data_IF_354688455165
#
_entry.id   IF_354688455165
#
_cell.length_a   1.000
_cell.length_b   1.000
_cell.length_c   1.000
_cell.angle_alpha   90.00
_cell.angle_beta   90.00
_cell.angle_gamma   90.00
#
_symmetry.space_group_name_H-M   'P 1'
#
loop_
_entity.id
_entity.type
_entity.pdbx_description
1 polymer ?
#
# COMPACT_ATOMS: atom_id res chain seq x y z
N UNK A 1 41.92 -10.34 66.53
CA UNK A 1 41.53 -11.13 64.71
C UNK A 1 40.45 -10.14 64.64
N UNK A 2 40.64 -9.36 63.46
CA UNK A 2 39.89 -8.46 62.78
C UNK A 2 39.74 -9.38 61.40
N UNK A 3 38.01 -9.59 61.73
CA UNK A 3 37.10 -10.11 60.73
C UNK A 3 37.28 -9.18 59.43
N UNK A 4 37.66 -9.76 58.29
CA UNK A 4 37.71 -8.97 56.96
C UNK A 4 36.17 -9.17 56.30
N UNK A 5 35.39 -7.98 56.69
CA UNK A 5 33.87 -7.61 55.99
C UNK A 5 34.04 -7.83 54.60
N UNK A 6 33.98 -8.74 53.71
CA UNK A 6 33.73 -8.58 52.31
C UNK A 6 33.10 -7.34 51.93
N UNK A 7 33.47 -6.01 51.13
CA UNK A 7 33.22 -4.99 51.05
C UNK A 7 31.75 -5.18 49.62
N UNK A 8 30.62 -5.33 49.53
CA UNK A 8 29.70 -5.47 48.79
C UNK A 8 29.72 -4.45 48.33
N UNK A 9 29.61 -4.68 46.33
CA UNK A 9 29.32 -3.87 45.64
C UNK A 9 28.11 -3.90 44.87
N UNK A 10 27.48 -2.39 44.58
CA UNK A 10 26.03 -2.41 44.25
C UNK A 10 26.13 -2.48 42.69
N UNK A 11 25.41 -2.90 41.69
CA UNK A 11 25.69 -2.96 40.55
C UNK A 11 24.84 -1.35 40.09
N UNK A 12 24.81 -0.85 38.61
CA UNK A 12 24.03 0.08 38.44
C UNK A 12 22.01 0.04 38.23
N UNK A 13 21.84 -1.30 38.46
CA UNK A 13 20.62 -1.69 38.70
C UNK A 13 20.05 -1.52 40.16
N UNK A 14 21.08 -1.71 41.30
CA UNK A 14 20.86 -1.67 42.47
C UNK A 14 21.27 -2.82 43.06
N UNK A 15 21.34 -3.68 42.75
CA UNK A 15 21.19 -5.06 43.56
C UNK A 15 23.42 -5.29 44.17
N UNK A 16 22.95 -5.64 45.13
CA UNK A 16 24.28 -6.14 45.70
C UNK A 16 25.34 -7.42 45.87
N UNK A 17 26.75 -7.22 45.01
CA UNK A 17 26.91 -8.33 44.24
C UNK A 17 28.87 -8.87 45.48
N UNK A 18 28.72 -9.56 45.70
CA UNK A 18 29.86 -10.01 46.44
C UNK A 18 31.47 -9.49 45.69
N UNK A 19 31.42 -9.35 44.25
CA UNK A 19 32.61 -8.62 44.12
C UNK A 19 32.22 -7.73 42.63
N UNK A 20 32.85 -6.69 42.30
CA UNK A 20 32.87 -5.57 40.80
C UNK A 20 32.67 -6.76 39.72
N UNK A 21 33.48 -8.10 39.97
CA UNK A 21 33.01 -8.78 38.58
C UNK A 21 31.69 -9.02 38.55
N UNK A 22 30.88 -9.94 39.47
CA UNK A 22 29.63 -10.48 39.85
C UNK A 22 28.58 -8.82 39.33
N UNK A 23 29.00 -7.77 39.81
CA UNK A 23 28.21 -6.57 39.40
C UNK A 23 28.53 -5.94 37.77
N UNK A 24 29.45 -6.41 37.55
CA UNK A 24 29.49 -5.93 35.81
C UNK A 24 28.82 -7.03 35.09
N UNK A 25 28.76 -8.92 35.63
CA UNK A 25 27.96 -9.85 34.47
C UNK A 25 26.50 -9.35 34.83
N UNK A 26 25.99 -9.20 35.93
CA UNK A 26 24.70 -8.33 35.96
C UNK A 26 23.82 -7.77 35.32
N UNK A 27 24.94 -6.86 35.05
CA UNK A 27 24.53 -6.01 34.21
C UNK A 27 24.71 -6.16 32.40
N UNK A 28 25.67 -7.22 32.27
CA UNK A 28 25.77 -7.65 31.18
C UNK A 28 24.22 -9.28 30.97
N UNK A 29 24.45 -9.19 32.07
CA UNK A 29 22.85 -10.31 31.50
C UNK A 29 21.61 -8.82 32.15
N UNK A 30 21.19 -7.85 32.23
CA UNK A 30 20.30 -6.91 32.14
C UNK A 30 20.02 -6.80 30.85
N UNK A 31 21.32 -6.27 30.06
CA UNK A 31 21.41 -6.00 28.62
C UNK A 31 20.81 -7.15 27.72
N UNK A 32 21.44 -8.37 28.06
CA UNK A 32 21.13 -9.81 27.29
C UNK A 32 19.27 -10.10 27.27
N UNK A 33 19.09 -9.33 28.38
CA UNK A 33 17.38 -9.94 28.67
C UNK A 33 16.58 -8.46 27.90
N UNK A 34 17.33 -7.88 27.96
CA UNK A 34 16.54 -6.84 27.04
C UNK A 34 16.20 -7.32 25.69
N UNK A 35 14.84 -6.97 25.28
CA UNK A 35 14.30 -7.66 24.19
C UNK A 35 14.59 -5.74 23.49
N UNK A 36 15.33 -6.49 22.36
CA UNK A 36 15.70 -5.21 21.61
C UNK A 36 14.59 -5.25 20.47
N UNK A 37 13.62 -4.49 20.72
CA UNK A 37 12.91 -3.95 19.59
C UNK A 37 13.16 -3.75 18.40
N UNK A 38 13.75 -4.02 17.32
CA UNK A 38 14.42 -3.67 16.16
C UNK A 38 12.76 -3.55 15.38
N UNK A 39 12.56 -2.16 15.50
CA UNK A 39 11.22 -1.17 14.95
C UNK A 39 12.15 -1.36 13.68
N UNK A 40 12.23 -1.85 12.32
CA UNK A 40 12.49 -1.83 11.13
C UNK A 40 11.64 -0.65 10.87
N UNK A 41 12.38 0.71 10.30
CA UNK A 41 11.87 1.88 9.98
C UNK A 41 10.85 1.84 8.92
N UNK A 42 9.37 1.17 9.68
CA UNK A 42 7.97 1.44 8.64
C UNK A 42 7.73 2.67 8.72
N UNK A 43 8.10 3.86 7.76
CA UNK A 43 8.03 5.10 7.97
C UNK A 43 6.46 4.63 7.12
N UNK A 44 5.55 4.96 7.37
CA UNK A 44 4.02 4.63 6.90
C UNK A 44 4.08 6.15 5.87
N UNK A 45 4.54 6.16 4.71
CA UNK A 45 4.22 7.61 4.43
C UNK A 45 3.00 7.38 3.73
N UNK A 46 2.26 8.44 3.33
CA UNK A 46 0.77 8.51 3.01
C UNK A 46 0.58 8.41 1.41
N UNK A 47 1.96 8.09 1.36
CA UNK A 47 2.17 7.24 -0.38
C UNK A 47 2.97 8.73 -0.88
N UNK A 48 3.54 8.53 -2.32
CA UNK A 48 4.51 9.01 -2.80
C UNK A 48 3.11 9.87 -4.23
N UNK A 49 3.68 11.39 -4.77
CA UNK A 49 3.08 11.57 -6.22
C UNK A 49 3.05 10.90 -7.51
N UNK A 50 2.49 10.63 -8.16
CA UNK A 50 2.96 9.88 -9.35
C UNK A 50 3.57 10.56 -10.09
N UNK A 51 4.31 11.78 -9.82
CA UNK A 51 5.33 12.71 -10.38
C UNK A 51 6.58 12.29 -10.07
N UNK A 52 6.62 11.97 -8.75
CA UNK A 52 7.61 11.23 -8.40
C UNK A 52 8.11 10.22 -8.76
N UNK A 53 7.31 9.33 -9.34
CA UNK A 53 7.36 7.94 -9.95
C UNK A 53 8.22 8.03 -11.07
N UNK A 54 7.23 8.79 -12.12
CA UNK A 54 7.47 9.11 -13.62
C UNK A 54 9.36 10.05 -13.58
N UNK A 55 9.55 10.60 -12.73
CA UNK A 55 10.75 11.11 -12.32
C UNK A 55 12.03 9.85 -12.21
N UNK A 56 11.56 9.39 -11.64
CA UNK A 56 12.80 8.12 -11.27
C UNK A 56 12.93 7.32 -12.23
N UNK A 57 11.58 6.99 -13.22
CA UNK A 57 12.08 6.11 -14.20
C UNK A 57 12.14 6.69 -15.62
N UNK A 58 12.05 8.12 -15.87
CA UNK A 58 12.97 9.07 -16.80
C UNK A 58 14.35 8.83 -16.18
N UNK A 59 15.00 8.81 -15.42
CA UNK A 59 16.27 9.28 -14.69
C UNK A 59 16.70 7.63 -14.97
N UNK A 60 15.84 6.45 -14.61
CA UNK A 60 16.57 5.10 -15.17
C UNK A 60 16.55 5.00 -16.57
N UNK A 61 15.94 5.59 -17.54
CA UNK A 61 15.86 5.95 -18.90
C UNK A 61 16.75 6.87 -19.63
N UNK A 62 17.80 7.77 -18.71
CA UNK A 62 18.69 9.24 -19.20
C UNK A 62 17.87 9.78 -19.75
N UNK A 63 16.55 10.07 -19.52
CA UNK A 63 15.57 11.27 -20.33
C UNK A 63 15.99 12.83 -18.72
N UNK A 64 16.37 13.73 -19.35
CA UNK A 64 17.25 14.60 -19.59
C UNK A 64 15.87 15.76 -19.31
N UNK A 65 15.09 16.00 -20.22
CA UNK A 65 14.36 16.93 -20.41
C UNK A 65 12.84 16.50 -20.33
N UNK A 66 12.11 16.68 -19.41
CA UNK A 66 10.83 16.33 -18.58
C UNK A 66 10.57 17.41 -17.62
N UNK A 67 9.05 16.96 -17.70
CA UNK A 67 8.21 18.11 -16.93
C UNK A 67 6.82 17.35 -16.13
N UNK A 68 6.69 16.30 -15.42
CA UNK A 68 5.92 15.67 -14.61
C UNK A 68 5.12 15.96 -13.87
N UNK A 69 5.40 17.76 -13.50
CA UNK A 69 4.39 18.27 -12.76
C UNK A 69 3.02 18.77 -11.87
N UNK A 70 2.25 18.38 -13.25
CA UNK A 70 1.06 18.12 -13.39
C UNK A 70 0.50 16.90 -13.25
N UNK A 71 1.15 15.65 -12.77
CA UNK A 71 0.76 14.70 -12.00
C UNK A 71 1.23 14.53 -10.50
N UNK A 72 -0.04 14.22 -10.22
CA UNK A 72 -0.24 14.62 -8.66
C UNK A 72 -1.04 13.83 -7.61
N UNK A 73 -1.02 12.72 -8.37
CA UNK A 73 -1.80 11.62 -7.66
C UNK A 73 -1.35 11.18 -7.07
N UNK A 74 -1.61 10.81 -5.30
CA UNK A 74 -0.97 9.77 -4.61
C UNK A 74 -1.08 8.68 -4.73
N UNK A 75 0.52 8.27 -4.72
CA UNK A 75 0.32 6.31 -5.03
C UNK A 75 0.34 6.13 -3.96
N UNK A 76 -0.02 4.75 -3.26
CA UNK A 76 0.40 4.36 -2.02
C UNK A 76 1.09 2.64 -1.97
N UNK A 77 2.44 2.84 -2.18
CA UNK A 77 3.00 1.76 -2.53
C UNK A 77 2.87 0.82 -3.84
N UNK A 78 3.76 1.15 -4.63
CA UNK A 78 4.28 0.81 -5.58
C UNK A 78 5.49 0.42 -5.91
N UNK A 79 5.60 -0.92 -6.78
CA UNK A 79 7.25 -2.09 -7.00
C UNK A 79 6.79 -1.85 -8.86
N UNK A 80 7.74 -1.97 -9.12
CA UNK A 80 8.14 -2.46 -10.37
C UNK A 80 9.32 -3.11 -10.39
N UNK A 81 9.46 -4.45 -11.40
CA UNK A 81 10.74 -5.13 -11.73
C UNK A 81 11.46 -4.58 -13.08
N UNK A 82 12.82 -5.09 -13.12
CA UNK A 82 13.43 -4.55 -14.52
C UNK A 82 12.55 -5.21 -15.82
N UNK A 83 12.39 -3.21 -16.11
CA UNK A 83 11.51 -3.81 -18.02
C UNK A 83 11.56 -2.37 -18.83
N UNK A 84 10.97 -2.65 -19.66
CA UNK A 84 11.16 -1.49 -20.60
C UNK A 84 9.64 -0.36 -19.88
N UNK A 85 10.34 1.14 -20.19
CA UNK A 85 9.50 1.88 -19.36
C UNK A 85 7.71 1.95 -19.16
N UNK A 86 7.45 2.19 -20.55
CA UNK A 86 6.10 1.52 -20.99
C UNK A 86 5.67 0.45 -20.03
N UNK A 87 5.71 -0.76 -20.37
CA UNK A 87 5.41 -1.49 -19.64
C UNK A 87 5.15 -1.21 -18.01
N UNK A 88 6.37 -0.51 -17.19
CA UNK A 88 6.16 0.20 -15.88
C UNK A 88 5.17 1.44 -15.47
N UNK A 89 5.05 2.44 -16.74
CA UNK A 89 3.55 3.60 -16.53
C UNK A 89 2.55 3.45 -16.84
N UNK A 90 2.79 2.44 -17.84
CA UNK A 90 1.44 2.47 -18.78
C UNK A 90 0.43 1.81 -18.34
N UNK A 91 0.75 0.82 -17.11
CA UNK A 91 -1.01 0.70 -16.51
C UNK A 91 -1.29 1.79 -15.17
N UNK A 92 -0.12 2.86 -14.93
CA UNK A 92 -0.64 3.92 -13.72
C UNK A 92 -1.29 4.97 -14.82
N UNK A 93 -0.89 4.89 -15.79
CA UNK A 93 -1.55 6.08 -16.94
C UNK A 93 -2.91 5.79 -16.95
N UNK A 94 -3.18 4.63 -17.58
CA UNK A 94 -4.52 4.24 -17.69
C UNK A 94 -5.27 3.92 -16.52
N UNK A 95 -5.01 3.46 -15.11
CA UNK A 95 -5.52 4.09 -13.92
C UNK A 95 -5.84 5.15 -13.69
N UNK A 96 -5.11 5.93 -13.50
CA UNK A 96 -4.62 7.37 -12.86
C UNK A 96 -5.11 8.52 -13.97
N UNK A 97 -5.50 8.50 -14.83
CA UNK A 97 -6.00 9.00 -16.05
C UNK A 97 -4.93 10.13 -16.43
N UNK A 98 -3.69 9.48 -16.54
CA UNK A 98 -2.76 10.30 -16.77
C UNK A 98 -2.55 10.07 -18.37
N UNK A 99 -1.80 11.26 -19.20
CA UNK A 99 -1.52 11.01 -20.84
C UNK A 99 0.16 11.63 -20.36
N UNK A 100 1.05 11.45 -21.54
CA UNK A 100 2.40 12.03 -21.87
C UNK A 100 2.64 12.56 -22.86
N UNK A 101 2.72 13.68 -23.49
CA UNK A 101 3.07 14.43 -24.57
C UNK A 101 4.29 15.15 -24.70
N UNK A 102 4.70 15.42 -26.03
CA UNK A 102 5.89 16.01 -26.30
C UNK A 102 5.46 17.60 -26.33
N UNK A 103 6.01 18.37 -25.35
CA UNK A 103 5.80 19.30 -25.26
C UNK A 103 6.98 20.59 -25.33
N UNK A 104 7.34 21.60 -25.93
CA UNK A 104 8.24 22.59 -26.13
C UNK A 104 9.78 21.73 -25.86
N UNK A 105 10.03 20.70 -26.62
CA UNK A 105 11.14 20.24 -26.98
C UNK A 105 11.28 19.27 -25.67
N UNK A 106 10.39 19.41 -24.43
CA UNK A 106 10.36 18.59 -22.89
C UNK A 106 9.04 17.20 -23.69
N UNK A 107 9.35 16.45 -22.60
CA UNK A 107 8.17 15.30 -22.14
C UNK A 107 7.22 16.06 -20.51
N UNK A 108 5.94 15.95 -21.15
CA UNK A 108 5.20 16.39 -20.00
C UNK A 108 4.18 15.26 -19.96
N UNK A 109 4.38 15.33 -18.81
CA UNK A 109 3.20 14.52 -17.89
C UNK A 109 1.59 15.66 -17.44
N UNK A 110 0.50 14.90 -18.12
CA UNK A 110 -1.08 15.52 -17.92
C UNK A 110 -1.68 14.70 -17.62
N UNK A 111 -2.78 15.16 -16.20
CA UNK A 111 -3.77 14.84 -15.57
C UNK A 111 -5.45 15.17 -16.74
N UNK A 112 -5.70 13.83 -17.27
CA UNK A 112 -7.21 14.31 -18.00
C UNK A 112 -8.24 14.34 -17.13
N UNK A 113 -8.33 15.57 -17.15
CA UNK A 113 -8.91 16.86 -16.27
C UNK A 113 -10.91 16.90 -17.12
N UNK A 114 -10.72 16.27 -18.75
CA UNK A 114 -11.79 16.77 -19.26
C UNK A 114 -12.25 17.98 -19.38
N UNK A 115 -11.12 19.44 -18.73
CA UNK A 115 -11.62 20.21 -18.55
C UNK A 115 -11.48 21.17 -20.56
N UNK A 116 -12.03 21.66 -21.26
CA UNK A 116 -11.57 22.52 -22.43
C UNK A 116 -10.41 23.80 -21.97
N UNK A 117 -9.24 23.61 -22.87
CA UNK A 117 -8.75 24.57 -22.58
C UNK A 117 -8.34 25.45 -23.65
N UNK A 118 -8.92 26.67 -23.91
CA UNK A 118 -8.97 27.59 -25.37
C UNK A 118 -10.23 27.73 -25.80
N UNK A 119 -10.45 28.00 -26.92
CA UNK A 119 -11.46 28.78 -27.57
C UNK A 119 -12.28 27.70 -28.15
N UNK A 120 -13.88 27.27 -28.47
CA UNK A 120 -14.47 26.59 -29.15
C UNK A 120 -13.94 26.89 -30.50
N UNK A 121 -13.41 25.40 -31.39
CA UNK A 121 -13.68 25.51 -32.57
C UNK A 121 -14.76 24.86 -33.20
N UNK A 122 -14.89 25.79 -34.19
CA UNK A 122 -16.12 25.91 -34.79
C UNK A 122 -15.99 24.80 -35.61
N UNK A 123 -17.51 24.64 -36.60
CA UNK A 123 -17.11 24.19 -37.84
C UNK A 123 -16.73 24.68 -39.10
N UNK A 124 -16.94 26.19 -39.00
CA UNK A 124 -16.55 26.72 -39.80
C UNK A 124 -14.76 27.25 -40.23
N UNK A 125 -14.17 27.01 -39.10
CA UNK A 125 -12.83 27.14 -39.11
C UNK A 125 -12.05 25.32 -39.50
N UNK A 126 -12.62 24.60 -39.72
CA UNK A 126 -12.58 23.15 -40.01
C UNK A 126 -12.02 23.41 -41.65
N UNK A 127 -10.86 23.20 -41.68
CA UNK A 127 -10.55 22.52 -43.79
C UNK A 127 -10.51 21.50 -44.10
N UNK A 128 -11.04 21.34 -45.33
CA UNK A 128 -10.70 19.95 -45.86
C UNK A 128 -12.33 19.55 -46.52
N UNK A 129 -12.42 18.97 -47.04
CA UNK A 129 -13.83 17.74 -47.58
C UNK A 129 -13.77 16.81 -48.12
N UNK A 130 -14.63 16.15 -46.59
CA UNK A 130 -15.54 16.42 -45.93
C UNK A 130 -14.82 17.51 -44.93
N UNK A 131 -15.53 18.18 -44.04
CA UNK A 131 -15.38 19.24 -42.75
C UNK A 131 -14.74 18.55 -41.63
N UNK A 132 -15.12 17.29 -41.72
CA UNK A 132 -15.22 16.25 -40.33
C UNK A 132 -15.64 15.04 -40.72
N UNK A 133 -15.38 14.10 -39.85
CA UNK A 133 -15.72 12.93 -40.17
C UNK A 133 -15.68 12.58 -38.50
N UNK A 134 -16.90 11.76 -38.21
CA UNK A 134 -17.13 10.59 -37.01
C UNK A 134 -17.11 9.36 -36.99
N UNK A 135 -16.29 8.71 -36.57
CA UNK A 135 -16.28 7.12 -36.13
C UNK A 135 -17.00 6.85 -35.31
N UNK A 136 -18.23 5.74 -34.90
CA UNK A 136 -18.75 5.50 -33.79
C UNK A 136 -18.23 4.30 -33.84
N UNK A 137 -17.43 3.72 -32.68
CA UNK A 137 -17.45 2.43 -32.65
C UNK A 137 -18.71 1.62 -32.14
N UNK A 138 -18.83 0.40 -32.43
CA UNK A 138 -19.91 -0.39 -32.00
C UNK A 138 -19.54 -0.91 -30.86
N UNK A 139 -20.45 -1.35 -30.04
CA UNK A 139 -20.96 -1.71 -28.48
C UNK A 139 -19.84 -3.18 -28.61
N UNK A 140 -20.03 -3.64 -29.88
CA UNK A 140 -19.94 -5.09 -29.95
C UNK A 140 -18.09 -5.20 -29.83
N UNK A 141 -17.76 -4.30 -30.22
CA UNK A 141 -16.32 -3.60 -30.70
C UNK A 141 -15.41 -3.36 -28.84
N UNK A 142 -16.41 -3.09 -27.91
CA UNK A 142 -15.99 -2.52 -27.03
C UNK A 142 -15.72 -3.52 -25.49
N UNK A 143 -15.47 -3.66 -24.73
CA UNK A 143 -15.01 -4.70 -24.02
C UNK A 143 -16.29 -4.46 -22.77
N UNK A 144 -17.16 -5.16 -22.54
CA UNK A 144 -17.84 -5.64 -21.46
C UNK A 144 -17.59 -5.49 -20.07
N UNK A 145 -16.72 -5.76 -20.18
CA UNK A 145 -15.77 -6.01 -18.27
C UNK A 145 -14.37 -5.59 -18.60
N UNK A 146 -14.09 -4.75 -17.24
CA UNK A 146 -12.56 -4.39 -17.00
C UNK A 146 -12.81 -4.94 -16.13
N UNK A 147 -11.09 -5.56 -15.63
CA UNK A 147 -10.43 -6.81 -14.65
C UNK A 147 -9.00 -5.71 -14.05
N UNK A 148 -9.41 -5.14 -13.08
CA UNK A 148 -7.91 -4.92 -12.03
C UNK A 148 -7.67 -5.74 -11.31
N UNK A 149 -6.40 -6.17 -11.54
CA UNK A 149 -5.82 -6.67 -10.88
C UNK A 149 -4.80 -6.06 -10.01
N UNK A 150 -4.85 -6.24 -8.31
CA UNK A 150 -3.99 -5.52 -7.62
C UNK A 150 -3.26 -6.17 -6.09
N UNK A 151 -2.36 -5.56 -5.90
CA UNK A 151 -2.22 -6.51 -4.47
C UNK A 151 -3.10 -5.59 -3.19
N UNK A 152 -3.87 -6.46 -2.47
CA UNK A 152 -4.84 -5.63 -2.19
C UNK A 152 -4.05 -5.82 -0.02
N UNK A 153 -4.48 -4.32 0.54
CA UNK A 153 -3.33 -4.11 1.25
C UNK A 153 -4.09 -4.68 2.46
N UNK A 154 -5.44 -4.84 2.95
CA UNK A 154 -6.05 -5.45 3.97
C UNK A 154 -6.03 -6.69 3.47
N UNK A 155 -5.71 -7.33 2.78
CA UNK A 155 -5.18 -8.93 2.72
C UNK A 155 -3.59 -9.14 2.81
N UNK A 156 -3.04 -8.70 3.32
CA UNK A 156 -1.60 -8.44 3.21
C UNK A 156 -0.90 -8.80 1.98
N UNK A 157 -1.37 -7.69 0.82
CA UNK A 157 -0.51 -7.06 -0.72
C UNK A 157 -1.12 -8.93 -1.39
N UNK A 158 -1.86 -9.66 -0.76
CA UNK A 158 -2.18 -11.08 -1.77
C UNK A 158 -2.99 -10.58 -3.25
N UNK A 159 -2.51 -11.22 -4.09
CA UNK A 159 -3.25 -10.81 -5.32
C UNK A 159 -5.34 -10.75 -5.39
N UNK A 160 -5.67 -9.67 -5.70
CA UNK A 160 -6.73 -10.02 -5.60
C UNK A 160 -7.37 -9.40 -7.02
N UNK A 161 -8.81 -9.53 -7.23
CA UNK A 161 -9.15 -8.78 -8.98
C UNK A 161 -10.53 -8.12 -8.97
N UNK A 162 -10.83 -6.92 -9.11
CA UNK A 162 -12.25 -6.43 -9.25
C UNK A 162 -12.41 -6.16 -10.28
N UNK A 163 -13.82 -6.74 -10.51
CA UNK A 163 -14.70 -6.11 -11.78
C UNK A 163 -15.28 -4.99 -11.80
N UNK A 164 -15.26 -4.69 -12.84
CA UNK A 164 -16.53 -3.62 -13.38
C UNK A 164 -17.03 -4.07 -14.91
N UNK A 165 -18.16 -4.01 -14.72
CA UNK A 165 -19.16 -4.78 -16.13
C UNK A 165 -20.21 -4.11 -16.18
N UNK A 166 -21.30 -4.02 -17.76
CA UNK A 166 -22.43 -3.87 -17.79
C UNK A 166 -23.63 -5.45 -17.98
N UNK A 167 -24.32 -4.85 -17.79
CA UNK A 167 -25.53 -6.00 -17.64
C UNK A 167 -25.08 -7.20 -18.65
N UNK A 168 -24.86 -7.82 -18.93
CA UNK A 168 -25.55 -9.00 -19.88
C UNK A 168 -26.37 -8.52 -21.19
N UNK A 169 -27.97 -8.21 -20.39
CA UNK A 169 -29.25 -7.63 -21.33
C UNK A 169 -29.17 -6.57 -21.72
N UNK A 170 -28.09 -6.02 -21.49
CA UNK A 170 -27.89 -4.52 -22.19
C UNK A 170 -27.25 -4.05 -23.07
N UNK A 171 -26.58 -5.08 -23.38
CA UNK A 171 -24.99 -4.96 -24.67
C UNK A 171 -24.56 -6.31 -24.82
N UNK A 172 -24.55 -5.89 -26.33
CA UNK A 172 -24.07 -7.04 -27.70
C UNK A 172 -22.27 -6.91 -27.38
N UNK A 173 -21.71 -6.37 -25.92
CA UNK A 173 -20.36 -6.55 -25.82
C UNK A 173 -20.37 -7.99 -24.64
N UNK A 174 -18.88 -8.41 -25.51
CA UNK A 174 -18.98 -9.57 -25.15
C UNK A 174 -17.14 -9.93 -24.57
N UNK A 175 -16.37 -9.43 -25.09
CA UNK A 175 -15.17 -8.95 -24.56
C UNK A 175 -15.05 -8.47 -23.32
N UNK A 176 -13.64 -9.33 -22.40
CA UNK A 176 -12.61 -8.55 -21.00
C UNK A 176 -11.86 -7.96 -21.53
N UNK A 177 -11.67 -6.99 -20.90
CA UNK A 177 -10.14 -6.40 -20.82
C UNK A 177 -9.84 -6.68 -19.24
N UNK A 178 -8.33 -6.55 -19.27
CA UNK A 178 -7.48 -6.95 -18.01
C UNK A 178 -6.55 -5.61 -17.89
N UNK A 179 -6.68 -5.13 -16.65
CA UNK A 179 -5.44 -4.33 -16.39
C UNK A 179 -4.33 -4.63 -15.12
N UNK A 180 -3.10 -5.05 -15.60
CA UNK A 180 -2.64 -5.43 -14.46
C UNK A 180 -1.81 -4.44 -13.48
N UNK A 181 -2.16 -4.16 -12.51
CA UNK A 181 -1.69 -3.26 -11.26
C UNK A 181 -1.28 -3.99 -10.22
N UNK A 182 -0.88 -5.76 -10.47
CA UNK A 182 -0.41 -6.98 -9.60
C UNK A 182 0.25 -5.96 -8.56
N UNK A 183 1.58 -4.93 -9.13
CA UNK A 183 2.11 -4.28 -8.39
C UNK A 183 1.68 -2.72 -7.25
N UNK A 184 0.85 -2.73 -7.42
CA UNK A 184 0.27 -1.54 -6.89
C UNK A 184 -0.46 -2.10 -5.88
N UNK A 185 -0.08 -1.44 -4.50
CA UNK A 185 -0.75 -1.66 -3.44
C UNK A 185 -2.51 -0.76 -3.29
N UNK A 186 -3.31 -1.38 -3.36
CA UNK A 186 -4.92 -0.37 -2.96
C UNK A 186 -5.80 -1.60 -2.25
N UNK A 187 -6.62 -1.08 -1.50
CA UNK A 187 -7.60 -1.47 -1.00
C UNK A 187 -8.67 -1.55 -2.28
N UNK A 188 -9.48 -2.18 -1.84
CA UNK A 188 -10.68 -2.83 -2.64
C UNK A 188 -11.81 -1.90 -3.02
N UNK A 189 -11.69 -0.62 -2.76
CA UNK A 189 -12.52 0.15 -3.06
C UNK A 189 -11.64 1.05 -3.79
N UNK A 190 -10.91 1.83 -3.60
CA UNK A 190 -9.99 2.10 -4.79
C UNK A 190 -9.69 1.61 -6.15
N UNK A 191 -9.74 0.19 -6.02
CA UNK A 191 -9.83 -0.71 -6.78
C UNK A 191 -10.72 -0.26 -7.80
N UNK A 192 -11.92 -0.55 -7.49
CA UNK A 192 -12.84 -0.58 -7.56
C UNK A 192 -13.30 0.86 -8.71
N UNK A 193 -13.21 1.78 -7.63
CA UNK A 193 -13.42 2.62 -8.23
C UNK A 193 -12.68 3.31 -9.40
N UNK A 194 -11.38 3.16 -9.58
CA UNK A 194 -9.96 3.42 -10.45
C UNK A 194 -10.75 2.40 -11.91
N UNK A 195 -11.30 1.18 -11.87
CA UNK A 195 -12.34 0.65 -12.93
C UNK A 195 -13.46 1.12 -13.16
N UNK A 196 -14.28 1.49 -12.48
CA UNK A 196 -15.09 1.78 -13.37
C UNK A 196 -15.10 2.97 -13.88
N UNK A 197 -14.36 4.06 -12.93
CA UNK A 197 -13.74 5.07 -14.40
C UNK A 197 -13.25 5.29 -15.13
N UNK A 198 -12.11 4.46 -15.41
CA UNK A 198 -11.57 3.63 -16.64
C UNK A 198 -12.43 3.59 -17.57
N UNK A 199 -14.07 2.20 -16.95
CA UNK A 199 -14.78 1.40 -17.79
C UNK A 199 -16.03 3.02 -18.39
N UNK A 200 -15.97 3.77 -17.78
CA UNK A 200 -16.77 4.97 -18.02
C UNK A 200 -16.09 5.64 -19.43
N UNK A 201 -14.70 5.77 -19.48
CA UNK A 201 -14.10 6.94 -20.46
C UNK A 201 -14.20 6.00 -21.20
N UNK A 202 -13.56 4.44 -21.42
CA UNK A 202 -13.67 3.72 -22.66
C UNK A 202 -14.82 3.59 -23.50
N UNK A 203 -15.79 3.68 -22.80
CA UNK A 203 -17.67 3.63 -23.22
C UNK A 203 -17.86 4.48 -23.84
N UNK A 204 -17.06 6.15 -23.58
CA UNK A 204 -17.62 7.62 -23.81
C UNK A 204 -16.77 7.90 -24.99
N UNK A 205 -15.68 7.18 -25.01
CA UNK A 205 -14.75 7.47 -26.34
C UNK A 205 -15.09 7.06 -27.42
N UNK A 206 -15.73 6.06 -27.50
CA UNK A 206 -16.28 5.49 -28.59
C UNK A 206 -16.94 6.56 -29.99
N UNK A 207 -17.08 7.62 -29.72
CA UNK A 207 -17.23 8.63 -30.82
C UNK A 207 -16.11 9.32 -30.42
N UNK A 208 -15.46 9.13 -32.34
CA UNK A 208 -13.76 9.28 -32.44
C UNK A 208 -14.07 10.56 -33.42
N UNK A 209 -14.15 12.04 -33.41
CA UNK A 209 -14.35 12.75 -34.54
C UNK A 209 -12.46 12.92 -35.01
N UNK A 210 -12.54 13.12 -36.12
CA UNK A 210 -11.39 13.78 -37.19
C UNK A 210 -11.61 14.69 -37.97
N UNK A 211 -10.81 15.97 -37.77
CA UNK A 211 -10.81 17.17 -38.74
C UNK A 211 -9.75 17.45 -39.01
N UNK A 212 -9.87 18.62 -39.81
CA UNK A 212 -8.16 19.30 -39.83
C UNK A 212 -8.57 20.55 -40.21
N UNK A 213 -7.92 21.13 -39.38
CA UNK A 213 -7.27 22.86 -38.37
C UNK A 213 -6.79 23.61 -39.47
N UNK A 214 -6.81 25.24 -39.51
CA UNK A 214 -5.46 25.34 -40.39
C UNK A 214 -4.74 26.01 -39.63
N UNK A 215 -3.38 26.77 -40.00
CA UNK A 215 -2.05 26.83 -39.49
C UNK A 215 -2.33 27.95 -37.90
N UNK A 216 -3.81 28.34 -37.83
CA UNK A 216 -3.96 29.38 -36.75
C UNK A 216 -3.90 28.32 -35.26
N UNK A 217 -4.18 27.14 -35.56
CA UNK A 217 -4.46 26.26 -34.13
C UNK A 217 -3.09 25.89 -34.18
N UNK A 218 -1.90 25.77 -34.91
CA UNK A 218 -0.23 25.42 -34.69
C UNK A 218 -0.15 24.90 -33.61
N UNK A 219 -0.58 25.76 -32.21
CA UNK A 219 -0.36 25.48 -31.04
C UNK A 219 -0.94 24.46 -30.02
N UNK A 220 -1.95 23.94 -31.09
CA UNK A 220 -2.30 22.42 -30.41
C UNK A 220 -1.67 21.50 -30.22
N UNK A 221 -1.84 20.51 -29.23
CA UNK A 221 -1.14 19.71 -29.23
C UNK A 221 -1.71 18.27 -29.08
N UNK A 222 -1.26 16.91 -28.75
CA UNK A 222 -1.60 15.79 -28.70
C UNK A 222 -2.53 15.67 -26.88
N UNK A 223 -3.07 15.54 -26.28
CA UNK A 223 -3.69 15.68 -24.89
C UNK A 223 -4.12 16.85 -24.59
N UNK A 224 -4.40 18.21 -25.50
CA UNK A 224 -5.52 19.60 -25.58
C UNK A 224 -6.93 18.57 -25.20
N UNK A 225 -7.13 19.43 -24.83
CA UNK A 225 -9.22 19.34 -24.52
C UNK A 225 -9.59 20.49 -25.46
N UNK A 226 -10.66 20.60 -26.30
CA UNK A 226 -11.20 21.45 -26.78
C UNK A 226 -13.13 21.58 -26.82
N UNK A 227 -13.69 22.13 -26.99
CA UNK A 227 -15.08 22.12 -27.31
C UNK A 227 -14.84 22.42 -29.29
N UNK A 228 -15.78 21.14 -29.21
CA UNK A 228 -15.78 21.49 -30.76
C UNK A 228 -17.04 21.70 -31.32
N UNK A 229 -17.70 22.56 -31.93
CA UNK A 229 -18.76 22.32 -32.77
C UNK A 229 -19.17 21.73 -34.15
N UNK A 230 -19.57 20.61 -33.42
CA UNK A 230 -20.07 20.49 -35.11
C UNK A 230 -21.75 20.39 -35.43
N UNK A 231 -21.90 20.77 -36.36
CA UNK A 231 -23.03 21.52 -37.18
C UNK A 231 -23.76 21.82 -36.09
N UNK A 232 -23.53 22.55 -35.42
CA UNK A 232 -24.10 23.47 -33.75
C UNK A 232 -24.59 22.57 -32.87
N UNK A 233 -23.77 21.11 -32.87
CA UNK A 233 -23.61 20.33 -30.98
C UNK A 233 -22.14 20.61 -31.06
N UNK A 234 -22.42 20.71 -29.87
CA UNK A 234 -20.94 21.25 -28.97
C UNK A 234 -20.89 19.91 -28.22
N UNK A 235 -19.53 19.04 -28.46
CA UNK A 235 -18.95 18.35 -27.81
C UNK A 235 -17.75 18.75 -27.40
N UNK A 236 -17.31 18.31 -25.80
CA UNK A 236 -16.46 18.48 -25.64
C UNK A 236 -15.13 16.59 -25.67
N UNK A 237 -13.58 17.30 -26.43
CA UNK A 237 -12.80 16.12 -27.00
C UNK A 237 -11.71 16.25 -26.86
N UNK A 238 -10.79 15.23 -26.28
CA UNK A 238 -9.81 15.68 -26.54
C UNK A 238 -8.78 15.29 -27.67
N UNK A 239 -8.08 15.86 -27.74
CA UNK A 239 -6.72 15.85 -28.96
C UNK A 239 -6.12 14.80 -29.04
N UNK A 240 -6.00 13.20 -29.54
CA UNK A 240 -5.24 12.31 -29.47
C UNK A 240 -3.98 12.19 -30.18
N UNK A 241 -4.49 12.73 -31.44
CA UNK A 241 -3.08 12.83 -32.50
C UNK A 241 -3.57 14.02 -33.42
N UNK A 242 -1.93 14.81 -33.66
CA UNK A 242 -1.63 15.91 -34.28
C UNK A 242 -0.95 15.56 -35.47
N UNK A 243 -1.48 15.74 -36.92
CA UNK A 243 -0.46 15.77 -38.05
C UNK A 243 -0.18 17.02 -38.90
N UNK A 244 0.53 17.66 -38.98
CA UNK A 244 1.03 18.55 -39.98
C UNK A 244 1.14 17.85 -40.85
N UNK A 245 0.26 18.48 -42.36
CA UNK A 245 0.45 18.17 -43.32
C UNK A 245 1.43 19.15 -44.35
N UNK A 246 2.03 18.86 -45.59
CA UNK A 246 2.48 20.01 -46.62
C UNK A 246 2.11 21.28 -47.02
N UNK A 247 0.55 20.85 -46.79
CA UNK A 247 -0.17 21.56 -47.81
C UNK A 247 -0.61 22.93 -45.97
N UNK A 248 -0.11 22.87 -44.98
CA UNK A 248 -0.11 23.69 -43.95
C UNK A 248 -1.20 23.75 -42.88
N UNK A 249 -2.11 22.08 -43.40
CA UNK A 249 -2.93 21.99 -42.27
C UNK A 249 -2.54 20.95 -41.47
N UNK A 250 -3.61 21.02 -39.94
CA UNK A 250 -3.09 20.25 -39.37
C UNK A 250 -4.48 19.20 -38.74
N UNK A 251 -4.15 18.21 -39.62
CA UNK A 251 -4.86 16.63 -39.38
C UNK A 251 -4.97 16.38 -37.53
N UNK A 252 -6.14 16.16 -37.30
CA UNK A 252 -6.80 16.03 -35.49
C UNK A 252 -7.61 14.76 -35.62
N UNK A 253 -7.12 13.91 -34.33
CA UNK A 253 -8.37 12.88 -34.25
C UNK A 253 -8.40 13.49 -33.13
N UNK A 254 -9.80 13.18 -32.54
CA UNK A 254 -10.05 13.12 -31.18
C UNK A 254 -10.80 12.31 -30.24
N UNK A 255 -10.66 12.59 -29.01
CA UNK A 255 -11.98 11.39 -28.45
C UNK A 255 -12.66 12.00 -27.19
N UNK A 256 -13.63 11.69 -27.40
CA UNK A 256 -14.80 12.44 -26.30
C UNK A 256 -14.45 12.25 -25.11
N UNK A 257 -14.41 14.10 -24.57
CA UNK A 257 -13.89 13.88 -22.98
C UNK A 257 -14.66 14.75 -22.14
N UNK A 258 -14.95 14.46 -20.70
CA UNK A 258 -15.61 15.52 -20.33
C UNK A 258 -15.43 15.61 -18.42
N UNK A 259 -15.31 16.66 -18.50
CA UNK A 259 -14.95 16.72 -16.52
C UNK A 259 -15.53 15.67 -15.76
N UNK A 260 -16.99 15.31 -15.99
CA UNK A 260 -17.35 14.11 -15.04
C UNK A 260 -16.91 12.69 -15.07
N UNK A 261 -15.68 12.33 -16.17
CA UNK A 261 -15.44 11.48 -16.79
C UNK A 261 -14.29 11.56 -15.38
N UNK A 262 -13.35 12.57 -15.07
CA UNK A 262 -11.98 12.60 -13.93
C UNK A 262 -12.75 12.21 -12.66
N UNK A 263 -13.88 12.46 -12.53
CA UNK A 263 -14.07 11.80 -10.73
C UNK A 263 -14.29 10.53 -10.85
N UNK A 264 -14.09 10.20 -9.34
CA UNK A 264 -14.08 8.77 -8.96
C UNK A 264 -15.39 8.60 -8.32
N UNK A 265 -15.83 7.27 -8.07
CA UNK A 265 -17.82 7.68 -7.84
C UNK A 265 -17.23 6.99 -6.18
N UNK A 266 -18.47 6.34 -5.67
CA UNK A 266 -18.41 5.92 -4.31
C UNK A 266 -18.60 4.38 -4.25
N UNK A 267 -18.22 3.76 -4.93
CA UNK A 267 -18.70 2.16 -5.56
C UNK A 267 -17.45 1.45 -4.24
N UNK A 268 -18.44 0.50 -3.30
CA UNK A 268 -17.52 -0.25 -2.56
C UNK A 268 -17.06 -1.33 -3.13
N UNK A 269 -16.23 -1.57 -3.03
CA UNK A 269 -15.56 -3.28 -3.82
C UNK A 269 -15.71 -4.47 -2.62
N UNK A 270 -15.70 -6.00 -3.45
CA UNK A 270 -16.09 -6.58 -2.43
C UNK A 270 -14.78 -7.32 -1.88
N UNK A 271 -14.92 -6.71 -0.54
CA UNK A 271 -13.68 -7.63 0.47
C UNK A 271 -13.47 -9.16 0.50
N UNK A 272 -12.00 -9.13 0.74
CA UNK A 272 -10.93 -10.37 0.53
C UNK A 272 -12.22 -11.68 1.14
N UNK A 273 -12.44 -12.58 0.69
CA UNK A 273 -13.22 -13.36 2.12
C UNK A 273 -12.24 -14.86 2.14
N UNK A 274 -12.35 -15.85 3.17
CA UNK A 274 -11.61 -16.77 3.51
C UNK A 274 -10.33 -16.52 3.67
N UNK A 275 -10.01 -15.53 4.14
CA UNK A 275 -8.33 -15.66 4.95
C UNK A 275 -8.85 -14.82 7.16
N UNK A 276 -7.98 -15.62 7.50
CA UNK A 276 -8.11 -14.85 9.25
C UNK A 276 -6.79 -14.54 9.29
N UNK A 277 -7.41 -13.13 10.06
CA UNK A 277 -5.73 -12.08 10.11
C UNK A 277 -5.02 -13.15 10.84
N UNK A 278 -3.78 -12.74 10.35
CA UNK A 278 -2.50 -13.91 11.38
C UNK A 278 -2.52 -12.68 12.51
N UNK A 279 -3.05 -12.88 13.98
CA UNK A 279 -2.87 -12.23 15.07
C UNK A 279 -1.01 -12.92 15.36
N UNK A 280 -0.34 -11.79 15.03
CA UNK A 280 0.71 -11.96 15.77
C UNK A 280 0.88 -11.63 17.38
N UNK A 281 1.04 -12.61 17.94
CA UNK A 281 1.19 -12.53 19.45
C UNK A 281 2.61 -12.28 20.08
N UNK A 282 2.65 -11.35 20.23
CA UNK A 282 4.31 -10.78 21.10
C UNK A 282 4.22 -11.48 22.46
N UNK A 283 4.67 -12.58 22.95
CA UNK A 283 4.34 -12.98 24.45
C UNK A 283 5.62 -12.11 25.12
N UNK A 284 4.77 -11.55 26.65
CA UNK A 284 4.98 -10.94 27.67
C UNK A 284 6.20 -11.37 28.30
N UNK A 285 7.16 -10.86 29.11
CA UNK A 285 8.36 -11.76 29.89
C UNK A 285 7.72 -12.20 30.85
N UNK A 286 8.16 -13.37 31.22
CA UNK A 286 7.90 -14.11 32.17
C UNK A 286 8.65 -13.93 33.85
N UNK A 287 7.78 -14.06 34.85
CA UNK A 287 8.05 -13.81 36.04
C UNK A 287 8.21 -15.31 36.84
N UNK A 288 9.23 -15.77 36.92
CA UNK A 288 9.33 -17.36 38.06
C UNK A 288 9.75 -17.07 39.44
N UNK A 289 8.69 -17.82 40.13
CA UNK A 289 8.72 -17.59 41.67
C UNK A 289 9.74 -19.26 42.08
N UNK A 290 10.11 -19.33 43.17
CA UNK A 290 10.67 -20.79 43.55
C UNK A 290 10.32 -20.49 45.08
N UNK A 291 9.15 -20.87 45.58
CA UNK A 291 8.56 -20.51 46.81
C UNK A 291 9.11 -21.42 47.86
N UNK A 292 10.02 -20.92 48.70
CA UNK A 292 10.18 -21.44 50.03
C UNK A 292 9.46 -21.46 50.95
N UNK A 293 8.42 -22.53 50.70
CA UNK A 293 7.22 -22.47 51.85
C UNK A 293 6.96 -23.73 52.49
N UNK A 294 5.90 -24.30 53.43
CA UNK A 294 5.71 -25.46 54.10
C UNK A 294 4.97 -26.21 52.97
N UNK A 295 4.86 -27.22 53.29
CA UNK A 295 3.75 -28.24 52.13
C UNK A 295 2.47 -27.77 52.42
N UNK A 296 1.50 -27.43 51.10
CA UNK A 296 0.77 -27.00 50.88
C UNK A 296 0.10 -27.95 51.09
N UNK A 297 -0.60 -29.55 51.18
CA UNK A 297 -0.95 -30.59 50.96
C UNK A 297 -0.45 -31.71 51.59
N UNK A 298 -1.31 -32.66 52.08
CA UNK A 298 -0.56 -33.97 53.07
C UNK A 298 0.38 -34.40 51.50
N UNK A 299 -0.74 -34.79 50.63
CA UNK A 299 -0.41 -35.38 48.96
C UNK A 299 1.52 -35.13 48.80
N UNK A 300 2.06 -33.97 49.20
CA UNK A 300 3.22 -33.49 48.62
C UNK A 300 4.37 -33.78 49.64
N UNK A 301 4.03 -34.61 50.51
CA UNK A 301 5.18 -35.05 51.91
C UNK A 301 5.92 -36.82 50.85
N UNK A 302 5.19 -37.33 49.74
CA UNK A 302 5.17 -38.16 48.82
C UNK A 302 6.70 -38.03 48.15
N UNK A 303 7.38 -36.91 47.95
CA UNK A 303 7.72 -36.18 47.44
C UNK A 303 8.96 -35.09 47.88
N UNK A 304 10.25 -35.70 48.55
CA UNK A 304 10.98 -35.23 49.08
C UNK A 304 12.35 -35.09 48.65
N UNK A 305 13.10 -33.39 48.89
CA UNK A 305 12.63 -32.65 48.84
C UNK A 305 11.68 -31.62 47.76
N UNK A 306 10.34 -31.34 48.23
CA UNK A 306 9.35 -30.61 47.64
C UNK A 306 9.85 -29.41 47.26
N UNK A 307 9.87 -28.40 46.10
CA UNK A 307 10.04 -27.07 46.05
C UNK A 307 8.69 -26.76 45.13
N UNK A 308 8.49 -25.52 45.83
CA UNK A 308 6.75 -24.97 44.77
C UNK A 308 7.22 -24.02 43.86
N UNK A 309 7.30 -24.49 42.95
CA UNK A 309 7.53 -23.22 41.95
C UNK A 309 6.16 -22.53 41.31
N UNK A 310 6.05 -21.51 40.99
CA UNK A 310 5.45 -20.81 40.08
C UNK A 310 6.12 -19.56 38.91
N UNK A 311 5.07 -19.43 37.74
CA UNK A 311 5.62 -18.47 36.98
C UNK A 311 4.28 -17.92 36.24
N UNK A 312 4.54 -16.65 35.89
CA UNK A 312 3.18 -16.26 35.57
C UNK A 312 3.83 -14.89 34.56
N UNK A 313 3.09 -14.34 33.48
CA UNK A 313 3.59 -12.66 33.02
C UNK A 313 3.70 -11.74 33.95
N UNK A 314 4.52 -10.70 33.68
CA UNK A 314 4.86 -9.73 34.04
C UNK A 314 3.59 -8.49 34.15
N UNK A 315 2.58 -8.78 33.38
CA UNK A 315 1.33 -7.84 32.91
C UNK A 315 0.39 -8.58 32.44
N UNK A 316 -0.90 -8.25 32.50
CA UNK A 316 -2.14 -8.71 32.10
C UNK A 316 -1.67 -9.12 30.55
N UNK A 317 -1.47 -10.20 29.88
CA UNK A 317 -1.47 -10.22 27.98
C UNK A 317 -1.48 -11.10 28.05
N UNK A 318 -0.63 -11.62 26.29
CA UNK A 318 -0.57 -12.94 25.87
C UNK A 318 0.82 -13.50 26.51
N UNK A 319 0.62 -14.78 26.89
CA UNK A 319 1.58 -15.73 27.75
C UNK A 319 2.07 -16.81 27.74
N UNK A 320 2.74 -17.41 26.60
CA UNK A 320 2.95 -18.90 26.41
C UNK A 320 3.16 -20.28 27.51
N UNK A 321 3.03 -19.62 28.71
CA UNK A 321 3.51 -20.73 29.69
C UNK A 321 5.09 -20.15 30.25
N UNK A 322 5.38 -21.18 30.66
CA UNK A 322 7.02 -21.48 31.28
C UNK A 322 7.28 -22.64 31.66
N UNK A 323 8.47 -23.14 31.49
CA UNK A 323 9.50 -24.11 31.87
C UNK A 323 10.44 -24.19 32.76
N UNK A 324 10.48 -24.50 34.21
CA UNK A 324 11.27 -24.34 34.92
C UNK A 324 12.16 -25.28 34.78
N UNK A 325 13.52 -25.26 35.13
CA UNK A 325 14.79 -25.76 34.56
C UNK A 325 15.49 -25.73 35.62
N UNK A 326 15.85 -27.04 36.22
CA UNK A 326 17.49 -26.84 37.73
C UNK A 326 18.80 -26.98 37.17
N UNK A 327 19.57 -26.54 37.27
CA UNK A 327 20.77 -26.89 37.29
C UNK A 327 21.52 -27.74 37.71
N UNK A 328 22.09 -28.51 36.93
CA UNK A 328 22.76 -29.42 37.37
C UNK A 328 24.45 -29.48 36.84
N UNK A 329 25.26 -29.54 37.45
CA UNK A 329 26.75 -28.93 37.40
C UNK A 329 26.51 -27.58 36.58
N UNK A 330 25.82 -26.79 36.14
CA UNK A 330 26.06 -25.87 35.68
C UNK A 330 25.52 -25.37 34.71
N UNK A 331 24.85 -26.90 34.08
CA UNK A 331 23.56 -27.03 32.86
C UNK A 331 22.21 -26.72 33.61
N UNK A 332 21.41 -26.08 32.19
CA UNK A 332 20.04 -26.04 32.69
C UNK A 332 19.41 -27.53 31.62
N UNK A 333 19.69 -28.06 31.86
CA UNK A 333 19.28 -29.84 31.02
C UNK A 333 17.88 -29.94 31.72
N UNK A 334 18.06 -29.83 32.66
CA UNK A 334 16.82 -30.75 33.62
C UNK A 334 15.57 -30.44 34.23
N UNK A 335 14.69 -30.48 33.09
CA UNK A 335 13.38 -29.77 33.75
C UNK A 335 12.52 -30.47 34.70
N UNK A 336 12.14 -29.31 35.63
CA UNK A 336 11.02 -29.52 37.27
C UNK A 336 10.42 -29.26 36.69
N UNK A 337 9.47 -29.10 36.12
CA UNK A 337 8.14 -28.45 35.75
C UNK A 337 7.67 -27.81 34.49
N UNK A 338 6.53 -27.88 34.06
CA UNK A 338 5.94 -26.73 33.21
C UNK A 338 4.48 -26.72 33.60
N UNK A 339 4.32 -24.98 33.34
CA UNK A 339 3.37 -24.15 33.47
C UNK A 339 2.44 -23.53 32.41
N UNK A 340 1.58 -24.57 32.20
CA UNK A 340 1.11 -24.08 30.78
C UNK A 340 0.05 -22.46 30.60
N UNK A 341 0.14 -22.46 29.69
CA UNK A 341 -0.54 -20.83 29.21
C UNK A 341 -1.88 -20.33 30.35
N UNK A 342 -2.32 -21.77 29.91
CA UNK A 342 -4.00 -21.64 30.76
C UNK A 342 -3.90 -21.58 32.32
N UNK A 343 -2.97 -21.82 33.03
CA UNK A 343 -2.84 -21.99 34.29
C UNK A 343 -1.77 -20.77 34.82
N UNK A 344 -1.58 -19.74 34.43
CA UNK A 344 -0.40 -18.54 35.14
C UNK A 344 -0.84 -18.56 36.59
N UNK A 345 0.14 -18.30 37.21
CA UNK A 345 0.37 -18.16 38.71
C UNK A 345 -0.28 -16.28 38.98
N UNK A 346 -1.17 -16.30 39.94
CA UNK A 346 -1.68 -14.93 40.52
C UNK A 346 -0.10 -14.41 41.00
N UNK A 347 0.45 -13.34 40.94
CA UNK A 347 1.49 -12.76 41.79
C UNK A 347 1.46 -10.84 41.82
N UNK A 348 1.70 -10.20 42.77
CA UNK A 348 1.59 -9.18 42.85
C UNK A 348 2.64 -8.84 43.89
N UNK A 349 2.81 -7.13 43.54
CA UNK A 349 3.65 -6.31 45.20
C UNK A 349 2.60 -5.72 46.11
N UNK A 350 2.54 -5.65 47.42
CA UNK A 350 2.14 -4.84 48.15
C UNK A 350 2.76 -3.71 48.20
N UNK A 351 1.30 -2.58 47.82
CA UNK A 351 2.13 -1.31 47.59
C UNK A 351 2.17 -0.02 48.93
N UNK A 352 1.87 -1.28 50.42
CA UNK A 352 1.60 -0.07 51.33
C UNK A 352 1.15 -1.30 52.89
N UNK A 353 2.27 -1.26 53.59
CA UNK A 353 1.95 -2.29 54.73
C UNK A 353 1.30 -1.24 55.75
N UNK A 354 -0.30 -1.76 55.55
CA UNK A 354 -1.09 -0.51 56.86
C UNK A 354 -0.37 -1.29 58.24
N UNK A 355 0.64 -0.33 58.93
CA UNK A 355 0.82 -0.27 60.11
C UNK A 355 -0.53 -0.65 60.92
N UNK A 356 -0.44 -1.28 62.15
CA UNK A 356 -1.13 -1.19 63.13
C UNK A 356 -0.18 -1.30 64.42
#
# INVERSE_FOLDING_TARGET
MGKYFAKKTTCIHGHKHASKREAARCVELHLLQQVNFWYLDRVSSDGVALSSICNDVAGWCGVESYDFSGLDQLITGWSATRGPADNILEPLFDAYDCDIRPHDFNIQGLKRTGVPTGSTLATAMFAGEPRYSVKIKQAAELPRAILIDFADIEAEQQPNTVRSDRPLATSDARSEQKIDLSTLALNTDDARQLGNRYFRRLWNERKEPALSLTARELGLEPGDVRTLELDGQLITARCTRTTIGADERIATEWKYDAPTLATLDGSIGATFDGRDEAVIVVPLPTRGFVLDIPLLQDSDEAVTPQVYTMAAPYASGAWPGATIYQAVDGEYSDELTSIPSSAPASWGTVAEVQGR
#
